data_IF_357424600069
#
_entry.id   IF_357424600069
#
_cell.length_a   1.000
_cell.length_b   1.000
_cell.length_c   1.000
_cell.angle_alpha   90.00
_cell.angle_beta   90.00
_cell.angle_gamma   90.00
#
_symmetry.space_group_name_H-M   'P 1'
#
loop_
_entity.id
_entity.type
_entity.pdbx_description
1 polymer ?
#
# COMPACT_ATOMS: atom_id res chain seq x y z
N UNK A 1 -21.04 8.43 -7.24
CA UNK A 1 -19.95 9.37 -7.60
C UNK A 1 -19.11 10.57 -6.42
N UNK A 2 -20.61 11.08 -6.34
CA UNK A 2 -20.18 12.18 -4.99
C UNK A 2 -19.54 11.78 -3.88
N UNK A 3 -20.82 10.59 -3.39
CA UNK A 3 -19.87 9.80 -2.12
C UNK A 3 -18.86 9.32 -2.33
N UNK A 4 -18.12 9.09 -2.62
CA UNK A 4 -16.69 8.58 -3.15
C UNK A 4 -15.73 10.17 -3.73
N UNK A 5 -16.26 11.28 -3.85
CA UNK A 5 -15.23 12.29 -4.22
C UNK A 5 -15.29 13.00 -2.77
N UNK A 6 -16.56 13.10 -1.57
CA UNK A 6 -16.63 13.41 -0.72
C UNK A 6 -15.29 12.58 0.56
N UNK A 7 -16.00 11.11 0.47
CA UNK A 7 -15.01 10.55 1.12
C UNK A 7 -13.25 10.51 0.48
N UNK A 8 -12.83 9.92 -0.56
CA UNK A 8 -11.54 11.06 -0.92
C UNK A 8 -11.12 12.65 -0.19
N UNK A 9 -12.60 13.23 -0.19
CA UNK A 9 -11.90 14.49 -0.16
C UNK A 9 -11.98 14.65 1.55
N UNK A 10 -12.80 13.66 2.37
CA UNK A 10 -12.52 13.35 3.77
C UNK A 10 -10.89 12.96 3.93
N UNK A 11 -10.62 11.74 3.60
CA UNK A 11 -9.08 11.21 3.62
C UNK A 11 -8.24 12.09 3.09
N UNK A 12 -8.44 12.56 1.90
CA UNK A 12 -7.03 14.04 1.44
C UNK A 12 -6.99 15.05 2.30
N UNK A 13 -8.59 15.71 3.32
CA UNK A 13 -8.48 16.67 4.21
C UNK A 13 -7.89 16.31 5.53
N UNK A 14 -8.24 15.06 5.68
CA UNK A 14 -7.45 14.50 7.28
C UNK A 14 -5.53 14.66 7.31
N UNK A 15 -5.25 13.47 6.07
CA UNK A 15 -3.77 13.63 5.58
C UNK A 15 -3.68 14.62 5.08
N UNK A 16 -4.10 15.62 4.51
CA UNK A 16 -3.46 17.05 4.49
C UNK A 16 -3.32 17.87 5.53
N UNK A 17 -4.40 17.58 6.54
CA UNK A 17 -4.26 18.16 7.96
C UNK A 17 -3.00 17.62 8.77
N UNK A 18 -3.06 16.40 9.03
CA UNK A 18 -1.68 15.87 9.54
C UNK A 18 -0.15 16.27 8.71
N UNK A 19 -0.46 16.48 7.20
CA UNK A 19 1.05 17.13 7.04
C UNK A 19 0.89 18.39 6.71
N UNK A 20 -0.10 18.94 6.87
CA UNK A 20 0.39 20.73 7.33
C UNK A 20 0.39 20.50 9.19
N UNK A 21 0.14 20.04 9.98
CA UNK A 21 0.35 20.25 11.07
C UNK A 21 1.70 19.99 11.88
N UNK A 22 2.06 18.00 10.95
CA UNK A 22 3.01 17.67 11.59
C UNK A 22 4.19 17.62 10.49
N UNK A 23 3.71 18.53 9.18
CA UNK A 23 5.34 19.14 9.15
C UNK A 23 5.85 17.73 7.57
N UNK A 24 6.67 17.67 7.58
CA UNK A 24 7.66 16.54 6.77
C UNK A 24 7.81 15.28 7.84
N UNK A 25 7.33 15.40 9.19
CA UNK A 25 7.25 14.68 10.53
C UNK A 25 6.43 13.49 10.73
N UNK A 26 5.49 13.71 9.37
CA UNK A 26 4.60 11.95 9.09
C UNK A 26 4.95 11.86 7.18
N UNK A 27 5.85 12.00 7.09
CA UNK A 27 6.93 11.66 5.38
C UNK A 27 7.44 10.69 6.12
N UNK A 28 8.43 10.81 7.07
CA UNK A 28 9.17 9.86 6.89
C UNK A 28 8.50 8.81 7.42
N UNK A 29 8.18 8.34 8.53
CA UNK A 29 7.73 6.80 8.91
C UNK A 29 6.97 5.94 7.45
N UNK A 30 5.71 7.12 6.85
CA UNK A 30 5.46 6.76 5.65
C UNK A 30 5.90 5.79 4.92
N UNK A 31 7.35 7.07 4.40
CA UNK A 31 8.49 6.42 3.54
C UNK A 31 9.00 5.39 4.08
N UNK A 32 9.43 4.82 5.27
CA UNK A 32 10.29 3.84 5.93
C UNK A 32 9.25 2.76 5.66
N UNK A 33 8.33 2.80 6.03
CA UNK A 33 6.77 1.81 5.69
C UNK A 33 7.03 1.42 4.17
N UNK A 34 6.89 2.47 3.56
CA UNK A 34 6.85 2.12 1.93
C UNK A 34 7.72 1.23 1.50
N UNK A 35 9.16 1.95 2.00
CA UNK A 35 10.78 0.82 1.77
C UNK A 35 10.62 -0.70 2.51
N UNK A 36 10.26 -0.66 3.92
CA UNK A 36 10.12 -1.69 4.29
C UNK A 36 9.01 -3.12 3.16
N UNK A 37 7.87 -2.49 3.01
CA UNK A 37 7.40 -2.75 1.83
C UNK A 37 8.21 -3.61 0.65
N UNK A 38 8.72 -2.36 0.00
CA UNK A 38 9.50 -2.95 -1.09
C UNK A 38 10.55 -3.58 -1.10
N UNK A 39 11.24 -3.66 0.04
CA UNK A 39 12.38 -4.67 0.42
C UNK A 39 11.59 -6.14 0.41
N UNK A 40 10.71 -6.47 1.55
CA UNK A 40 9.68 -7.54 1.39
C UNK A 40 9.41 -7.99 -0.11
N UNK A 41 8.85 -7.04 -0.98
CA UNK A 41 8.67 -7.20 -2.43
C UNK A 41 10.03 -7.93 -3.29
N UNK A 42 11.26 -7.57 -2.94
CA UNK A 42 12.67 -7.88 -3.55
C UNK A 42 12.59 -9.35 -3.02
N UNK A 43 12.85 -9.19 -1.65
CA UNK A 43 12.92 -10.58 -0.58
C UNK A 43 12.53 -11.37 -1.54
N UNK A 44 11.03 -11.68 -1.78
CA UNK A 44 10.36 -12.40 -2.12
C UNK A 44 10.63 -12.97 -3.56
N UNK A 45 11.16 -11.61 -4.55
CA UNK A 45 10.99 -11.98 -5.83
C UNK A 45 12.57 -12.47 -6.00
N UNK A 46 13.59 -12.54 -5.70
CA UNK A 46 15.12 -13.10 -5.78
C UNK A 46 15.20 -14.60 -5.70
N UNK A 47 14.23 -15.53 -4.83
CA UNK A 47 13.99 -16.71 -4.40
C UNK A 47 13.54 -17.31 -6.15
N UNK A 48 12.47 -16.72 -5.89
CA UNK A 48 12.32 -16.45 -7.48
C UNK A 48 13.12 -16.78 -8.83
N UNK A 49 13.60 -15.28 -8.88
CA UNK A 49 14.54 -15.56 -9.88
C UNK A 49 15.85 -16.76 -9.86
N UNK A 50 16.25 -17.00 -8.58
CA UNK A 50 17.01 -18.04 -8.17
C UNK A 50 16.70 -19.43 -8.96
N UNK A 51 15.29 -19.60 -8.50
CA UNK A 51 14.66 -20.96 -9.29
C UNK A 51 14.90 -20.95 -10.83
N UNK A 52 14.69 -19.94 -11.40
CA UNK A 52 14.31 -19.73 -12.58
C UNK A 52 16.08 -19.81 -13.42
N UNK A 53 16.90 -19.28 -12.90
CA UNK A 53 18.51 -19.10 -13.55
C UNK A 53 18.85 -20.98 -13.03
N UNK A 54 18.56 -21.34 -12.12
CA UNK A 54 18.75 -22.58 -11.98
C UNK A 54 18.16 -23.98 -12.49
N UNK A 55 16.77 -23.43 -12.92
CA UNK A 55 16.57 -24.37 -14.14
C UNK A 55 16.58 -23.55 -15.42
N UNK A 56 17.36 -22.79 -15.47
CA UNK A 56 17.65 -22.53 -17.35
C UNK A 56 18.66 -23.17 -17.99
N UNK A 57 19.19 -23.30 -18.64
CA UNK A 57 20.21 -23.78 -19.05
C UNK A 57 21.55 -23.08 -19.60
N UNK A 58 20.91 -21.93 -19.85
CA UNK A 58 22.38 -20.60 -20.52
C UNK A 58 21.79 -19.76 -19.31
N UNK A 59 22.61 -18.50 -19.03
CA UNK A 59 22.71 -17.59 -18.50
C UNK A 59 21.66 -16.69 -19.14
N UNK A 60 21.14 -15.80 -18.35
CA UNK A 60 19.92 -15.34 -18.93
C UNK A 60 21.18 -13.81 -19.93
N UNK A 61 20.36 -13.37 -20.63
CA UNK A 61 21.29 -12.51 -21.67
C UNK A 61 21.82 -11.13 -21.06
N UNK A 62 20.71 -10.69 -19.80
CA UNK A 62 20.84 -9.04 -19.20
C UNK A 62 21.87 -9.38 -18.05
N UNK A 63 22.69 -10.47 -17.90
CA UNK A 63 23.98 -10.69 -16.72
C UNK A 63 25.19 -10.43 -17.52
N UNK A 64 25.44 -10.59 -18.96
CA UNK A 64 26.59 -10.24 -20.14
C UNK A 64 27.48 -11.63 -19.52
N UNK A 65 28.20 -12.34 -20.70
CA UNK A 65 29.27 -13.13 -20.60
C UNK A 65 29.64 -13.07 -19.75
N UNK A 66 30.34 -12.09 -18.73
CA UNK A 66 30.96 -12.05 -18.07
C UNK A 66 30.92 -12.62 -16.88
N UNK A 67 29.56 -13.01 -16.37
CA UNK A 67 29.59 -14.07 -14.66
C UNK A 67 29.32 -15.23 -15.12
N UNK A 68 30.12 -16.15 -14.16
CA UNK A 68 29.29 -17.38 -14.30
C UNK A 68 28.23 -17.80 -13.62
N UNK A 69 27.06 -18.76 -13.88
CA UNK A 69 26.09 -18.98 -13.22
C UNK A 69 26.02 -18.90 -12.04
N UNK A 70 26.32 -19.92 -11.63
CA UNK A 70 27.67 -20.16 -10.08
C UNK A 70 27.21 -19.03 -8.99
N UNK A 71 28.24 -17.95 -9.49
CA UNK A 71 28.39 -16.30 -8.69
C UNK A 71 27.22 -16.18 -8.95
N UNK A 72 26.26 -15.84 -10.14
CA UNK A 72 25.21 -15.46 -9.82
C UNK A 72 24.24 -15.74 -8.84
N UNK A 73 24.19 -16.92 -8.54
CA UNK A 73 23.20 -18.11 -8.08
C UNK A 73 23.66 -17.88 -6.29
N UNK A 74 24.65 -17.73 -6.26
CA UNK A 74 25.68 -17.17 -5.17
C UNK A 74 24.78 -15.48 -4.37
N UNK A 75 25.57 -14.87 -5.33
CA UNK A 75 25.33 -13.50 -4.82
C UNK A 75 23.76 -13.34 -4.75
N UNK A 76 22.84 -13.82 -5.41
CA UNK A 76 21.27 -13.39 -4.98
C UNK A 76 20.72 -14.23 -3.79
N UNK A 77 21.62 -15.51 -3.48
CA UNK A 77 21.38 -16.60 -2.20
C UNK A 77 21.69 -15.61 -0.84
N UNK A 78 22.74 -14.63 -1.13
CA UNK A 78 23.59 -14.06 0.14
C UNK A 78 22.70 -12.30 -0.22
N UNK A 79 21.91 -12.07 -0.85
CA UNK A 79 21.38 -10.94 -1.10
C UNK A 79 19.92 -11.00 -0.06
N UNK A 80 19.35 -12.18 -0.43
CA UNK A 80 18.12 -12.37 -0.03
C UNK A 80 18.18 -12.17 1.56
N UNK A 81 18.71 -12.71 2.42
CA UNK A 81 18.93 -12.90 3.73
C UNK A 81 19.09 -11.04 4.10
N UNK A 82 20.15 -10.13 3.19
CA UNK A 82 20.21 -9.10 3.24
C UNK A 82 18.40 -8.18 3.01
N UNK A 83 18.12 -8.33 2.19
CA UNK A 83 17.08 -7.56 1.91
C UNK A 83 15.82 -8.03 3.15
N UNK A 84 15.97 -9.35 3.50
CA UNK A 84 15.11 -9.46 4.68
C UNK A 84 15.36 -8.90 5.45
N UNK A 85 16.81 -8.50 6.39
CA UNK A 85 16.79 -7.97 7.59
C UNK A 85 16.93 -6.52 7.28
N UNK A 86 16.67 -5.88 6.07
CA UNK A 86 16.44 -4.26 5.84
C UNK A 86 14.92 -4.00 5.64
N UNK A 87 14.24 -4.90 5.39
CA UNK A 87 12.43 -4.92 5.08
C UNK A 87 12.27 -5.11 6.97
N UNK A 88 12.77 -6.32 7.91
CA UNK A 88 12.75 -6.01 8.98
C UNK A 88 13.03 -4.48 9.20
N UNK A 89 14.25 -4.06 9.61
CA UNK A 89 14.65 -2.70 10.03
C UNK A 89 14.28 -1.42 9.90
N UNK A 90 13.80 -1.37 8.12
CA UNK A 90 12.82 -0.26 7.78
C UNK A 90 11.45 -0.56 8.44
N UNK A 91 10.93 -1.60 9.05
CA UNK A 91 9.43 -1.92 9.55
C UNK A 91 9.51 -0.95 10.64
N UNK A 92 10.74 -1.66 11.28
CA UNK A 92 10.73 -1.19 12.87
C UNK A 92 11.14 0.16 13.16
N UNK A 93 12.31 0.68 11.92
CA UNK A 93 12.18 2.22 12.19
C UNK A 93 10.82 3.11 11.69
N UNK A 94 10.26 2.55 10.74
CA UNK A 94 9.21 3.24 10.48
C UNK A 94 8.01 3.48 11.49
N UNK A 95 7.97 2.19 12.18
CA UNK A 95 7.00 2.13 13.57
C UNK A 95 7.88 3.36 14.64
N UNK A 96 9.02 3.23 15.19
CA UNK A 96 9.91 3.93 16.01
C UNK A 96 9.72 5.88 15.92
N UNK A 97 9.76 5.59 14.20
CA UNK A 97 9.81 6.82 14.12
C UNK A 97 8.16 7.47 14.19
N UNK A 98 7.18 6.61 13.68
CA UNK A 98 5.93 6.97 13.62
C UNK A 98 5.36 7.25 15.33
N UNK A 99 5.99 6.54 16.46
CA UNK A 99 5.94 7.14 17.80
C UNK A 99 6.59 8.23 18.10
N UNK A 100 7.81 8.47 17.93
CA UNK A 100 7.98 9.38 18.27
C UNK A 100 7.84 11.18 17.41
N UNK A 101 7.46 10.77 16.20
CA UNK A 101 6.67 11.99 15.42
C UNK A 101 5.74 12.17 16.39
N UNK A 102 5.00 10.91 17.26
CA UNK A 102 3.40 11.59 17.48
C UNK A 102 3.88 12.02 18.81
N UNK A 103 4.85 11.53 19.26
CA UNK A 103 5.28 12.21 20.88
C UNK A 103 5.20 13.61 20.52
N UNK A 104 6.41 14.26 19.99
CA UNK A 104 6.61 15.48 19.72
C UNK A 104 5.34 16.17 19.31
N UNK A 105 4.41 16.15 18.66
CA UNK A 105 3.59 16.74 17.96
C UNK A 105 2.11 16.97 19.29
N UNK A 106 2.33 15.85 20.13
CA UNK A 106 0.98 15.66 21.45
C UNK A 106 1.69 17.03 21.59
N UNK A 107 2.74 16.74 22.37
CA UNK A 107 3.47 17.58 23.28
C UNK A 107 2.91 19.50 22.73
N UNK A 108 3.42 19.57 21.14
CA UNK A 108 3.17 20.75 21.18
C UNK A 108 1.95 21.64 20.67
N UNK A 109 0.69 20.23 20.40
CA UNK A 109 -0.63 20.68 20.51
C UNK A 109 -1.25 20.88 21.66
N UNK A 110 -0.76 20.10 22.91
CA UNK A 110 -1.18 20.14 24.27
C UNK A 110 -0.65 21.60 24.85
N UNK A 111 0.35 21.51 24.60
CA UNK A 111 1.34 23.03 25.08
C UNK A 111 0.69 23.78 24.60
N UNK A 112 0.24 24.23 23.26
CA UNK A 112 -0.47 25.61 22.86
C UNK A 112 -1.85 25.36 23.10
N UNK A 113 -2.57 24.90 23.64
CA UNK A 113 -3.81 24.48 24.58
C UNK A 113 -3.77 24.97 25.93
N UNK A 114 -4.07 26.10 26.38
CA UNK A 114 -3.61 26.52 28.17
C UNK A 114 -5.13 26.27 28.10
N UNK A 115 -5.42 25.18 29.02
CA UNK A 115 -6.46 25.06 30.15
C UNK A 115 -7.82 23.72 30.05
N UNK A 116 -7.16 23.10 31.23
CA UNK A 116 -8.27 22.62 31.90
C UNK A 116 -9.18 21.27 31.38
N UNK A 117 -9.62 21.24 30.05
CA UNK A 117 -10.82 20.09 29.34
C UNK A 117 -9.97 19.22 28.14
N UNK A 118 -10.01 17.89 29.00
CA UNK A 118 -9.70 16.82 27.94
C UNK A 118 -8.49 16.09 27.80
N UNK A 119 -8.35 14.84 28.99
CA UNK A 119 -7.56 13.92 28.76
C UNK A 119 -8.05 12.82 27.65
N UNK A 120 -9.11 12.82 27.33
CA UNK A 120 -10.26 11.88 26.85
C UNK A 120 -9.83 12.31 24.70
N UNK A 121 -8.69 12.62 24.32
CA UNK A 121 -8.61 12.65 22.71
C UNK A 121 -7.07 11.51 22.93
N UNK A 122 -6.18 11.43 23.58
CA UNK A 122 -4.93 11.32 23.12
C UNK A 122 -4.73 9.71 22.41
N UNK A 123 -5.38 9.03 22.70
CA UNK A 123 -5.20 7.55 22.48
C UNK A 123 -6.04 7.18 21.47
N UNK A 124 -7.33 7.97 20.68
CA UNK A 124 -7.98 8.24 20.14
C UNK A 124 -7.14 9.12 18.45
N UNK A 125 -6.20 10.16 19.20
CA UNK A 125 -5.68 10.95 18.33
C UNK A 125 -4.73 10.25 17.70
N UNK A 126 -4.53 9.27 18.00
CA UNK A 126 -2.78 8.39 17.96
C UNK A 126 -3.57 7.63 16.96
N UNK A 127 -4.87 7.05 17.32
CA UNK A 127 -5.48 6.22 16.76
C UNK A 127 -5.14 7.19 14.98
N UNK A 128 -5.72 8.11 14.96
CA UNK A 128 -6.00 8.28 13.77
C UNK A 128 -4.73 9.04 12.81
N UNK A 129 -3.92 9.18 13.65
CA UNK A 129 -2.44 9.55 13.30
C UNK A 129 -1.84 8.48 12.58
N UNK A 130 -2.10 7.32 13.42
CA UNK A 130 -0.92 6.07 12.94
C UNK A 130 -2.26 5.52 11.56
N UNK A 131 -3.25 5.78 11.58
CA UNK A 131 -3.98 5.31 10.21
C UNK A 131 -3.73 5.83 9.30
N UNK A 132 -3.88 7.36 9.10
CA UNK A 132 -3.02 7.93 8.53
C UNK A 132 -1.62 8.06 7.82
N UNK A 133 -0.65 7.59 8.63
CA UNK A 133 0.61 7.33 8.51
C UNK A 133 0.43 6.01 7.53
N UNK A 134 -0.63 5.09 7.76
CA UNK A 134 -0.49 4.01 6.72
C UNK A 134 -1.16 4.56 6.03
N UNK A 135 -2.44 4.78 5.67
CA UNK A 135 -3.01 5.63 4.17
C UNK A 135 -1.70 6.26 3.17
N UNK A 136 -0.95 6.83 4.30
CA UNK A 136 -0.55 7.44 3.53
C UNK A 136 1.07 6.31 2.63
N UNK A 137 1.25 5.47 3.26
CA UNK A 137 2.42 4.63 3.14
C UNK A 137 1.96 3.62 1.94
N UNK A 138 0.62 3.46 2.04
CA UNK A 138 -0.22 2.97 0.76
C UNK A 138 -0.30 2.84 -0.29
N UNK A 139 -0.54 4.61 -0.21
CA UNK A 139 -0.76 5.35 -1.24
C UNK A 139 0.44 5.58 -2.08
N UNK A 140 1.43 5.73 -1.36
CA UNK A 140 2.76 5.97 -2.20
C UNK A 140 3.59 4.25 -2.14
N UNK A 141 2.92 3.68 -1.93
CA UNK A 141 3.09 1.89 -2.36
C UNK A 141 2.39 1.88 -4.02
N UNK A 142 1.09 1.99 -4.08
CA UNK A 142 0.42 1.87 -4.74
C UNK A 142 0.92 3.34 -5.97
N UNK A 143 1.30 4.19 -6.10
CA UNK A 143 1.99 4.83 -6.85
C UNK A 143 3.10 4.68 -7.33
N UNK A 144 4.53 4.33 -6.46
CA UNK A 144 5.60 3.48 -6.60
C UNK A 144 5.16 2.21 -7.53
N UNK A 145 4.47 1.28 -7.22
CA UNK A 145 4.04 0.32 -7.91
C UNK A 145 3.75 0.36 -9.28
N UNK A 146 2.72 1.69 -9.70
CA UNK A 146 2.22 2.31 -10.81
C UNK A 146 3.52 2.34 -11.50
N UNK A 147 4.56 3.65 -11.21
CA UNK A 147 5.62 3.64 -11.27
C UNK A 147 6.63 2.51 -12.59
N UNK A 148 6.70 1.55 -11.75
CA UNK A 148 7.21 0.47 -11.61
C UNK A 148 7.10 -0.57 -12.78
N UNK A 149 5.53 -0.38 -13.04
CA UNK A 149 4.86 -1.56 -14.03
C UNK A 149 5.24 -0.65 -15.48
N UNK A 150 4.82 0.97 -15.62
CA UNK A 150 5.18 1.99 -16.53
C UNK A 150 6.34 1.34 -17.32
N UNK A 151 7.38 1.28 -15.82
CA UNK A 151 8.38 1.10 -16.78
C UNK A 151 8.93 -0.30 -17.08
N UNK A 152 8.34 -1.33 -16.58
CA UNK A 152 8.39 -2.28 -17.40
C UNK A 152 7.04 -2.78 -18.11
N UNK A 153 6.29 -2.22 -18.65
CA UNK A 153 5.36 -2.70 -19.56
C UNK A 153 3.91 -1.37 -19.52
N UNK A 154 3.94 -0.36 -20.29
CA UNK A 154 2.95 0.59 -20.11
C UNK A 154 1.36 0.29 -20.69
N UNK A 155 1.18 -1.01 -20.61
CA UNK A 155 -0.04 -1.52 -21.32
C UNK A 155 -0.61 -2.37 -19.86
N UNK A 156 0.36 -3.35 -19.40
CA UNK A 156 0.18 -3.69 -18.10
C UNK A 156 -0.11 -2.49 -17.04
N UNK A 157 0.53 -1.50 -16.63
CA UNK A 157 0.69 -0.23 -15.89
C UNK A 157 -0.83 0.51 -16.36
N UNK A 158 -1.66 0.56 -17.37
CA UNK A 158 -2.64 1.32 -17.81
C UNK A 158 -3.80 0.07 -17.02
N UNK A 159 -4.15 -1.21 -17.22
CA UNK A 159 -5.02 -1.68 -17.46
C UNK A 159 -4.38 -2.17 -15.65
N UNK A 160 -3.20 -1.86 -14.77
CA UNK A 160 -3.74 -1.96 -13.45
C UNK A 160 -4.12 -0.58 -12.78
N UNK A 161 -4.33 0.75 -13.26
CA UNK A 161 -4.79 1.90 -12.89
C UNK A 161 -5.96 1.52 -13.17
N UNK A 162 -6.25 1.07 -13.91
CA UNK A 162 -7.92 0.52 -14.79
C UNK A 162 -8.50 -0.02 -13.77
N UNK A 163 -8.23 -1.13 -13.14
CA UNK A 163 -8.28 -2.18 -12.13
C UNK A 163 -8.27 -1.59 -10.81
N UNK A 164 -7.25 -0.71 -10.72
CA UNK A 164 -7.61 -0.35 -9.10
C UNK A 164 -8.61 1.04 -9.19
N UNK A 165 -8.84 1.68 -10.31
CA UNK A 165 -9.97 2.72 -10.26
C UNK A 165 -11.30 2.31 -10.20
N UNK A 166 -11.60 1.02 -11.31
CA UNK A 166 -12.67 0.04 -11.17
C UNK A 166 -12.40 -0.26 -9.62
N UNK A 167 -11.98 -1.09 -8.66
CA UNK A 167 -11.84 -1.58 -7.19
C UNK A 167 -12.48 -0.47 -6.58
N UNK A 168 -11.79 0.90 -6.49
CA UNK A 168 -11.97 2.12 -5.86
C UNK A 168 -13.65 2.11 -5.85
N UNK A 169 -13.99 2.41 -7.24
CA UNK A 169 -15.65 3.01 -7.54
C UNK A 169 -16.13 1.98 -7.07
N UNK A 170 -16.11 0.55 -6.74
CA UNK A 170 -16.68 -0.56 -6.26
C UNK A 170 -17.05 -0.40 -4.88
N UNK A 171 -15.66 -0.26 -3.96
CA UNK A 171 -15.31 0.09 -2.63
C UNK A 171 -16.14 0.97 -2.28
N UNK A 172 -16.40 2.16 -2.63
CA UNK A 172 -17.04 3.26 -2.43
C UNK A 172 -18.34 2.95 -2.32
N UNK A 173 -19.25 2.83 -3.42
CA UNK A 173 -20.69 1.95 -4.03
C UNK A 173 -21.03 1.00 -2.49
N UNK A 174 -20.66 -0.01 -2.15
CA UNK A 174 -20.41 -0.89 -0.97
C UNK A 174 -20.38 -0.74 -0.08
N UNK A 175 -19.19 0.23 0.48
CA UNK A 175 -19.14 0.69 1.59
C UNK A 175 -19.57 2.35 2.50
N UNK A 176 -20.45 2.59 1.39
CA UNK A 176 -20.89 4.05 1.89
C UNK A 176 -22.64 3.68 1.83
N UNK A 177 -23.18 2.93 0.69
CA UNK A 177 -24.36 2.69 0.47
C UNK A 177 -25.11 1.94 1.76
N UNK A 178 -24.13 1.11 2.44
CA UNK A 178 -24.65 0.02 3.79
C UNK A 178 -24.83 1.01 5.01
N UNK A 179 -25.50 1.11 5.45
CA UNK A 179 -25.81 1.59 7.01
C UNK A 179 -25.30 0.80 7.53
N UNK A 180 -24.31 1.62 9.03
CA UNK A 180 -23.26 0.34 9.86
C UNK A 180 -23.81 -0.82 9.96
N UNK A 181 -25.10 -1.25 10.71
CA UNK A 181 -25.55 -2.16 11.11
C UNK A 181 -26.41 -3.00 10.33
N UNK A 182 -26.47 -3.07 8.94
CA UNK A 182 -26.76 -3.93 7.94
C UNK A 182 -26.13 -4.61 7.26
N UNK A 183 -25.87 -6.07 7.44
CA UNK A 183 -25.24 -6.97 6.94
C UNK A 183 -25.95 -6.94 5.61
N UNK A 184 -24.95 -6.39 4.28
CA UNK A 184 -25.04 -7.30 3.21
C UNK A 184 -26.23 -7.95 2.64
N UNK A 185 -27.34 -7.62 2.42
CA UNK A 185 -28.39 -8.70 2.77
C UNK A 185 -28.24 -9.90 1.55
N UNK A 186 -27.54 -10.40 0.31
CA UNK A 186 -27.35 -11.02 -0.33
C UNK A 186 -26.13 -12.19 0.16
N UNK A 187 -25.24 -11.79 1.12
CA UNK A 187 -24.27 -12.86 1.07
C UNK A 187 -23.61 -12.66 2.89
N UNK A 188 -24.33 -11.90 3.65
CA UNK A 188 -24.08 -11.72 4.73
C UNK A 188 -22.78 -11.31 5.37
N UNK A 189 -22.06 -10.90 4.44
CA UNK A 189 -20.29 -10.66 4.54
C UNK A 189 -20.00 -9.48 5.19
N UNK A 190 -19.09 -9.73 5.87
CA UNK A 190 -18.28 -8.20 6.95
C UNK A 190 -17.86 -7.95 5.45
N UNK A 191 -17.51 -6.20 5.75
CA UNK A 191 -17.02 -5.14 4.87
C UNK A 191 -16.40 -5.36 4.63
N UNK A 192 -15.23 -5.73 5.88
CA UNK A 192 -13.61 -6.30 5.59
C UNK A 192 -13.53 -7.64 4.29
N UNK A 193 -14.13 -8.51 4.81
CA UNK A 193 -14.21 -9.27 3.63
C UNK A 193 -14.76 -9.19 2.54
N UNK A 194 -15.60 -8.33 2.28
CA UNK A 194 -16.21 -8.00 0.86
C UNK A 194 -14.68 -6.97 0.03
N UNK A 195 -14.13 -6.09 0.53
CA UNK A 195 -13.48 -5.85 0.21
C UNK A 195 -11.76 -6.72 -0.11
N UNK A 196 -11.69 -7.82 0.53
CA UNK A 196 -10.96 -8.62 0.41
C UNK A 196 -11.12 -9.57 -0.84
N UNK A 197 -12.31 -9.70 -1.09
CA UNK A 197 -12.78 -10.19 -2.16
C UNK A 197 -12.77 -9.56 -3.71
N UNK A 198 -12.80 -8.56 -3.74
CA UNK A 198 -12.97 -7.32 -4.45
C UNK A 198 -11.71 -7.37 -4.85
N UNK A 199 -10.74 -7.10 -3.87
CA UNK A 199 -9.36 -7.18 -4.42
C UNK A 199 -8.16 -8.42 -4.85
N UNK A 200 -9.19 -9.81 -4.71
CA UNK A 200 -8.64 -11.22 -5.17
C UNK A 200 -9.72 -10.90 -6.54
N UNK A 201 -10.48 -11.16 -6.61
CA UNK A 201 -11.13 -10.87 -8.27
C UNK A 201 -9.93 -9.91 -8.90
N UNK A 202 -10.00 -8.80 -8.87
CA UNK A 202 -9.21 -7.17 -9.31
C UNK A 202 -8.02 -8.15 -9.65
N UNK A 203 -7.23 -8.90 -8.58
CA UNK A 203 -5.75 -9.32 -9.00
C UNK A 203 -6.07 -10.67 -10.04
N UNK A 204 -7.35 -11.40 -9.83
CA UNK A 204 -7.21 -12.98 -10.75
C UNK A 204 -7.49 -11.98 -12.21
N UNK A 205 -8.10 -10.83 -11.93
CA UNK A 205 -8.50 -10.95 -13.33
C UNK A 205 -7.18 -10.06 -14.16
N UNK A 206 -6.22 -9.26 -13.71
CA UNK A 206 -4.85 -8.87 -14.16
C UNK A 206 -4.00 -10.27 -14.01
N UNK A 207 -4.31 -10.63 -13.82
CA UNK A 207 -3.19 -12.58 -13.61
C UNK A 207 -3.55 -13.03 -14.86
N UNK A 208 -4.75 -12.87 -15.06
CA UNK A 208 -5.31 -13.75 -16.36
C UNK A 208 -4.80 -12.88 -17.85
N UNK A 209 -5.13 -11.12 -17.54
CA UNK A 209 -4.43 -10.54 -18.74
C UNK A 209 -2.89 -10.91 -19.09
N UNK A 210 -1.97 -11.00 -17.72
CA UNK A 210 -0.84 -11.07 -17.97
C UNK A 210 -0.69 -12.24 -19.07
N UNK A 211 -1.06 -13.82 -18.33
CA UNK A 211 -1.10 -14.90 -18.90
C UNK A 211 -1.69 -14.39 -20.56
N UNK A 212 -2.75 -13.95 -21.04
CA UNK A 212 -2.66 -13.70 -21.91
C UNK A 212 -1.67 -12.52 -22.61
N UNK A 213 -1.20 -11.85 -21.87
CA UNK A 213 0.07 -11.19 -22.63
C UNK A 213 1.68 -12.19 -23.22
N UNK A 214 1.68 -13.07 -22.52
CA UNK A 214 2.52 -13.80 -22.45
C UNK A 214 2.36 -14.73 -23.88
N UNK A 215 1.12 -15.46 -23.54
CA UNK A 215 0.53 -16.40 -24.80
C UNK A 215 0.44 -15.47 -26.09
N UNK A 216 0.13 -14.12 -25.86
CA UNK A 216 -0.67 -13.73 -27.19
C UNK A 216 0.18 -12.24 -27.54
N UNK A 217 1.09 -11.81 -26.85
CA UNK A 217 1.81 -10.16 -26.92
C UNK A 217 2.83 -10.54 -27.29
N UNK A 218 3.65 -12.06 -26.77
CA UNK A 218 4.77 -11.89 -26.54
C UNK A 218 5.81 -11.45 -25.41
N UNK A 219 5.16 -11.00 -24.24
CA UNK A 219 5.35 -10.75 -23.07
C UNK A 219 6.47 -11.59 -22.58
N UNK A 220 7.39 -11.38 -22.12
CA UNK A 220 8.36 -11.91 -20.92
C UNK A 220 7.97 -12.70 -20.02
N UNK A 221 7.80 -14.18 -19.84
CA UNK A 221 7.91 -14.88 -18.60
C UNK A 221 8.45 -13.48 -17.55
N UNK A 222 9.65 -13.62 -17.24
CA UNK A 222 10.10 -12.66 -16.44
C UNK A 222 9.25 -11.25 -16.04
N UNK A 223 9.20 -10.76 -17.06
CA UNK A 223 8.36 -9.28 -16.76
C UNK A 223 7.03 -9.66 -16.46
N UNK A 224 6.16 -10.90 -17.42
CA UNK A 224 4.85 -10.81 -16.54
C UNK A 224 5.05 -11.52 -14.83
N UNK A 225 6.14 -12.08 -14.70
CA UNK A 225 6.02 -12.66 -12.77
C UNK A 225 5.95 -11.57 -12.58
N UNK A 226 7.38 -10.63 -12.73
CA UNK A 226 7.93 -9.26 -11.97
C UNK A 226 6.53 -8.62 -12.02
N UNK A 227 5.54 -8.23 -12.89
CA UNK A 227 4.43 -7.74 -13.12
C UNK A 227 3.56 -7.99 -12.45
N UNK A 228 3.17 -9.55 -12.18
CA UNK A 228 2.40 -9.84 -11.10
C UNK A 228 2.69 -10.11 -9.29
N UNK A 229 3.80 -10.06 -9.15
CA UNK A 229 4.59 -9.67 -8.27
C UNK A 229 4.31 -7.99 -6.93
N UNK A 230 4.65 -7.52 -8.22
CA UNK A 230 4.00 -5.92 -8.13
C UNK A 230 2.62 -5.70 -7.78
N UNK A 231 1.77 -6.19 -8.77
CA UNK A 231 0.48 -6.04 -8.41
C UNK A 231 -0.23 -6.67 -7.59
N UNK A 232 0.51 -8.02 -6.90
CA UNK A 232 0.02 -8.72 -5.90
C UNK A 232 0.40 -8.08 -4.18
N UNK A 233 1.27 -6.94 -5.03
CA UNK A 233 1.96 -5.92 -3.31
C UNK A 233 1.17 -4.69 -3.88
N UNK A 234 0.59 -3.96 -4.35
CA UNK A 234 -0.18 -3.46 -4.94
C UNK A 234 -1.83 -3.63 -4.61
N UNK A 235 -2.05 -4.10 -4.83
CA UNK A 235 -3.61 -5.00 -4.43
C UNK A 235 -4.06 -5.24 -2.64
N UNK A 236 -2.33 -5.59 -2.36
CA UNK A 236 -2.53 -5.89 -0.54
C UNK A 236 -2.28 -4.37 -0.04
N UNK A 237 -1.95 -3.15 -0.46
CA UNK A 237 -1.75 -1.95 -0.36
C UNK A 237 -3.50 -1.45 -0.76
N UNK A 238 -4.08 -1.61 -1.72
CA UNK A 238 -5.41 -1.21 -1.91
C UNK A 238 -6.16 -1.70 -0.65
N UNK A 239 -6.42 -2.77 -0.34
CA UNK A 239 -6.99 -3.93 1.04
C UNK A 239 -6.64 -2.84 2.01
N UNK A 240 -5.95 -2.72 2.72
CA UNK A 240 -5.25 -2.55 3.77
C UNK A 240 -5.29 -0.62 4.18
N UNK A 241 -5.74 -0.09 2.75
CA UNK A 241 -5.81 2.05 2.89
C UNK A 241 -7.17 1.56 2.70
N UNK A 242 -8.01 0.71 2.17
CA UNK A 242 -9.41 0.35 1.86
C UNK A 242 -9.88 0.30 3.95
N UNK A 243 -9.18 -0.35 4.26
CA UNK A 243 -9.75 -1.24 5.68
C UNK A 243 -9.09 0.47 6.74
N UNK A 244 -8.31 1.02 6.62
CA UNK A 244 -8.29 2.49 7.54
C UNK A 244 -9.13 3.52 7.17
N UNK A 245 -9.03 3.66 5.51
CA UNK A 245 -9.85 4.50 5.20
C UNK A 245 -11.44 4.48 6.22
N UNK A 246 -12.09 3.30 5.79
CA UNK A 246 -13.44 2.74 6.75
C UNK A 246 -12.92 3.37 8.15
N UNK A 247 -12.32 2.87 8.72
CA UNK A 247 -11.48 3.24 10.54
C UNK A 247 -11.96 4.77 10.42
N UNK A 248 -11.25 5.24 9.75
CA UNK A 248 -11.33 6.81 9.56
C UNK A 248 -12.53 7.06 9.72
N UNK A 249 -13.51 6.79 8.64
CA UNK A 249 -14.71 7.38 8.33
C UNK A 249 -16.13 6.60 9.74
N UNK A 250 -15.54 5.47 9.73
CA UNK A 250 -16.46 5.07 11.06
C UNK A 250 -16.35 6.03 12.42
N UNK A 251 -15.13 6.19 12.54
CA UNK A 251 -14.96 7.32 13.45
C UNK A 251 -15.49 8.74 13.70
N UNK A 252 -16.55 9.02 12.73
CA UNK A 252 -16.66 10.26 12.56
C UNK A 252 -16.47 11.76 12.97
N UNK A 253 -15.01 11.24 13.58
CA UNK A 253 -13.80 12.74 13.74
C UNK A 253 -13.68 13.53 12.33
N UNK A 254 -14.27 13.38 11.59
CA UNK A 254 -13.44 13.86 10.31
C UNK A 254 -14.62 15.51 10.34
N UNK A 255 -15.81 15.31 10.76
CA UNK A 255 -16.74 16.41 10.88
C UNK A 255 -16.63 17.43 11.77
N UNK A 256 -15.81 16.83 13.03
CA UNK A 256 -14.87 17.66 14.46
C UNK A 256 -13.97 18.61 13.65
N UNK A 257 -12.77 17.62 13.49
CA UNK A 257 -11.92 18.54 13.01
C UNK A 257 -11.49 19.50 11.56
N UNK A 258 -12.59 19.08 10.31
CA UNK A 258 -12.87 19.93 9.21
C UNK A 258 -13.83 20.97 9.81
N UNK A 259 -14.52 21.43 10.70
CA UNK A 259 -15.10 22.52 11.06
C UNK A 259 -14.05 23.29 12.27
N UNK A 260 -12.86 22.64 12.56
CA UNK A 260 -11.45 23.18 13.29
C UNK A 260 -10.64 23.77 12.40
N UNK A 261 -10.83 23.05 11.47
CA UNK A 261 -9.31 23.83 10.47
C UNK A 261 -9.81 24.42 9.16
N UNK A 262 -11.40 25.23 9.03
CA UNK A 262 -11.56 26.46 8.38
C UNK A 262 -11.72 27.45 9.40
#
# INVERSE_FOLDING_TARGET
MKELLCHLGNVKTLVFFFVRECKYKLFFPAIALCLSRFFQVMSLFLPLKILIVVSSESVPAYFGKYFEKDYIVFVFMSLVPLLYVAYIASGVLGRRLMDSSLSNSVKNILEGEVGNEKKIGNDKFKGLYESSCKVLSDILLILSSSILLACVNFLVSSLFLFVVSLALRFFAKTTYTVTSDRRLTFLNLHRRQCVEYICSVCFLLLFFFLVVGVYFLGMGVYEALFCLLISRQAFQALQRFSYESIKIYSGGYVKKYAQEAN
#
